data_IF_343290473570
#
_entry.id   IF_343290473570
#
_cell.length_a   1.000
_cell.length_b   1.000
_cell.length_c   1.000
_cell.angle_alpha   90.00
_cell.angle_beta   90.00
_cell.angle_gamma   90.00
#
_symmetry.space_group_name_H-M   'P 1'
#
loop_
_entity.id
_entity.type
_entity.pdbx_description
1 polymer ?
#
# COMPACT_ATOMS: atom_id res chain seq x y z
N UNK A 1 -15.36 3.86 19.58
CA UNK A 1 -16.61 3.75 19.29
C UNK A 1 -16.49 2.17 18.38
N UNK A 2 -17.00 1.20 18.93
CA UNK A 2 -17.22 -0.18 17.89
C UNK A 2 -18.18 0.37 16.61
N UNK A 3 -18.18 0.99 15.43
CA UNK A 3 -18.76 0.95 14.47
C UNK A 3 -19.45 -0.05 14.40
N UNK A 4 -20.41 -0.41 13.69
CA UNK A 4 -21.25 -1.85 12.84
C UNK A 4 -21.04 -1.67 12.05
N UNK A 5 -20.60 -2.69 10.96
CA UNK A 5 -20.67 -2.40 9.74
C UNK A 5 -22.12 -2.73 8.68
N UNK A 6 -22.76 -2.14 8.86
CA UNK A 6 -24.12 -2.32 8.31
C UNK A 6 -23.60 -3.33 6.90
N UNK A 7 -25.04 -3.88 6.97
CA UNK A 7 -25.06 -5.18 6.12
C UNK A 7 -24.58 -4.81 4.70
N UNK A 8 -24.68 -4.20 4.52
CA UNK A 8 -24.77 -3.65 2.82
C UNK A 8 -23.04 -3.43 2.57
N UNK A 9 -22.31 -2.99 3.50
CA UNK A 9 -20.77 -2.60 3.59
C UNK A 9 -20.06 -4.05 3.75
N UNK A 10 -20.65 -5.15 4.51
CA UNK A 10 -20.28 -6.09 4.81
C UNK A 10 -20.56 -6.96 3.48
N UNK A 11 -21.84 -7.14 2.80
CA UNK A 11 -21.66 -7.46 1.79
C UNK A 11 -21.21 -7.09 0.45
N UNK A 12 -20.39 -5.46 0.41
CA UNK A 12 -19.95 -5.17 -0.58
C UNK A 12 -18.46 -5.71 -0.27
N UNK A 13 -17.79 -5.79 0.66
CA UNK A 13 -16.71 -6.78 1.10
C UNK A 13 -16.82 -7.81 0.77
N UNK A 14 -17.48 -8.54 1.20
CA UNK A 14 -17.31 -10.18 1.10
C UNK A 14 -17.35 -10.51 -0.44
N UNK A 15 -18.60 -10.28 -1.06
CA UNK A 15 -18.61 -10.33 -2.15
C UNK A 15 -17.91 -10.01 -3.25
N UNK A 16 -17.11 -8.57 -3.12
CA UNK A 16 -15.85 -8.15 -3.92
C UNK A 16 -14.98 -8.88 -3.54
N UNK A 17 -14.54 -9.33 -2.60
CA UNK A 17 -12.89 -10.31 -1.94
C UNK A 17 -13.33 -11.62 -2.46
N UNK A 18 -14.61 -12.33 -2.29
CA UNK A 18 -14.94 -13.82 -2.39
C UNK A 18 -15.33 -13.64 -3.51
N UNK A 19 -15.73 -13.16 -4.50
CA UNK A 19 -16.15 -13.08 -5.91
C UNK A 19 -14.71 -13.05 -6.33
N UNK A 20 -13.44 -11.76 -6.30
CA UNK A 20 -12.56 -12.32 -7.10
C UNK A 20 -11.39 -13.63 -7.08
N UNK A 21 -11.70 -13.82 -5.80
CA UNK A 21 -10.89 -15.37 -5.35
C UNK A 21 -11.87 -16.40 -5.92
N UNK A 22 -12.98 -16.08 -6.05
CA UNK A 22 -14.06 -17.34 -6.61
C UNK A 22 -13.73 -17.12 -8.39
N UNK A 23 -13.62 -15.64 -9.06
CA UNK A 23 -13.05 -15.73 -10.70
C UNK A 23 -12.06 -16.23 -10.99
N UNK A 24 -10.99 -15.69 -9.74
CA UNK A 24 -9.46 -16.39 -9.59
C UNK A 24 -9.27 -17.56 -9.92
N UNK A 25 -9.83 -18.37 -9.00
CA UNK A 25 -9.94 -19.69 -8.98
C UNK A 25 -10.85 -20.43 -10.34
N UNK A 26 -11.41 -20.16 -10.84
CA UNK A 26 -12.50 -20.12 -12.03
C UNK A 26 -11.86 -20.32 -13.29
N UNK A 27 -10.76 -19.26 -13.92
CA UNK A 27 -10.25 -18.88 -14.80
C UNK A 27 -9.10 -19.78 -14.54
N UNK A 28 -8.61 -19.87 -13.23
CA UNK A 28 -7.16 -21.11 -13.24
C UNK A 28 -7.35 -22.49 -12.91
N UNK A 29 -8.66 -22.90 -13.81
CA UNK A 29 -8.93 -24.42 -13.29
C UNK A 29 -8.45 -25.48 -14.31
N UNK A 30 -7.89 -24.87 -15.24
CA UNK A 30 -7.42 -25.75 -16.28
C UNK A 30 -6.05 -26.79 -15.48
N UNK A 31 -6.25 -28.00 -15.82
CA UNK A 31 -4.30 -28.94 -15.37
C UNK A 31 -3.58 -28.62 -15.93
N UNK A 32 -2.84 -27.70 -15.55
CA UNK A 32 -0.93 -26.92 -15.92
C UNK A 32 -0.09 -27.84 -15.75
N UNK A 33 1.08 -28.06 -16.01
CA UNK A 33 2.29 -28.24 -15.62
C UNK A 33 2.56 -27.68 -14.18
N UNK A 34 3.77 -28.49 -13.56
CA UNK A 34 4.30 -27.70 -12.59
C UNK A 34 5.11 -26.28 -12.77
N UNK A 35 5.54 -26.19 -13.54
CA UNK A 35 6.58 -24.78 -14.02
C UNK A 35 5.01 -23.78 -14.56
N UNK A 36 3.88 -23.91 -15.25
CA UNK A 36 2.86 -23.38 -15.53
C UNK A 36 2.66 -22.97 -14.27
N UNK A 37 2.38 -23.64 -13.12
CA UNK A 37 2.04 -23.47 -12.15
C UNK A 37 3.28 -21.92 -11.08
N UNK A 38 4.01 -22.40 -11.52
CA UNK A 38 4.91 -21.40 -10.89
C UNK A 38 5.44 -20.33 -11.34
N UNK A 39 5.56 -20.16 -12.92
CA UNK A 39 6.11 -19.22 -13.68
C UNK A 39 5.27 -18.32 -14.72
N UNK A 40 4.36 -19.51 -15.10
CA UNK A 40 3.24 -18.85 -15.93
C UNK A 40 3.82 -19.22 -17.27
N UNK A 41 2.87 -19.78 -18.38
CA UNK A 41 3.55 -20.30 -19.61
C UNK A 41 4.09 -19.35 -20.94
N UNK A 42 5.01 -17.54 -20.55
CA UNK A 42 5.05 -16.86 -21.61
C UNK A 42 3.95 -16.44 -21.94
N UNK A 43 2.91 -15.85 -21.67
CA UNK A 43 1.41 -15.73 -22.27
C UNK A 43 0.93 -13.95 -21.46
N UNK A 44 1.44 -13.79 -20.44
CA UNK A 44 0.87 -12.64 -20.42
C UNK A 44 1.15 -11.34 -20.99
N UNK A 45 -0.19 -10.41 -21.00
CA UNK A 45 -0.03 -9.63 -21.64
C UNK A 45 0.24 -8.42 -21.08
N UNK A 46 1.14 -7.77 -21.36
CA UNK A 46 1.94 -6.69 -20.93
C UNK A 46 1.21 -5.56 -19.93
N UNK A 47 -0.17 -5.48 -20.27
CA UNK A 47 -1.17 -4.40 -19.38
C UNK A 47 -1.56 -5.07 -17.98
N UNK A 48 -1.52 -6.74 -18.23
CA UNK A 48 -2.07 -7.94 -17.18
C UNK A 48 -0.69 -7.51 -16.82
N UNK A 49 0.41 -7.64 -16.91
CA UNK A 49 1.79 -7.71 -16.39
C UNK A 49 1.69 -6.83 -15.32
N UNK A 50 1.45 -5.28 -16.37
CA UNK A 50 1.96 -3.83 -15.45
C UNK A 50 0.89 -3.74 -14.17
N UNK A 51 -0.50 -3.99 -14.46
CA UNK A 51 -1.70 -4.32 -13.56
C UNK A 51 -0.84 -5.18 -12.08
N UNK A 52 -0.63 -5.99 -12.29
CA UNK A 52 -0.31 -7.15 -11.82
C UNK A 52 1.16 -6.28 -10.85
N UNK A 53 1.62 -5.74 -11.62
CA UNK A 53 2.70 -5.32 -10.48
C UNK A 53 2.50 -3.89 -9.72
N UNK A 54 1.38 -3.10 -10.37
CA UNK A 54 1.01 -1.56 -9.79
C UNK A 54 -0.09 -2.70 -8.13
N UNK A 55 -0.58 -3.57 -8.45
CA UNK A 55 -1.20 -4.57 -7.53
C UNK A 55 -0.56 -4.68 -6.27
N UNK A 56 0.97 -5.62 -6.77
CA UNK A 56 1.83 -6.25 -5.87
C UNK A 56 2.36 -4.44 -4.91
N UNK A 57 2.13 -3.58 -5.76
CA UNK A 57 2.98 -2.02 -4.61
C UNK A 57 1.74 -1.53 -3.89
N UNK A 58 0.50 -1.99 -4.14
CA UNK A 58 -0.77 -1.33 -3.51
C UNK A 58 -0.70 -2.29 -2.34
N UNK A 59 -0.42 -1.67 -0.90
CA UNK A 59 -0.33 -1.98 0.26
C UNK A 59 -1.67 -1.72 1.44
N UNK A 60 -1.66 -2.46 2.43
CA UNK A 60 -2.84 -1.82 2.90
C UNK A 60 -2.09 -0.31 3.12
N UNK A 61 -1.24 0.04 3.95
CA UNK A 61 -0.62 1.21 4.22
C UNK A 61 -0.53 2.25 3.28
N UNK A 62 -0.71 1.91 1.97
CA UNK A 62 -1.02 2.76 0.85
C UNK A 62 -1.98 3.70 0.54
N UNK A 63 -2.73 2.66 1.17
CA UNK A 63 -4.28 3.37 0.66
C UNK A 63 -4.42 4.25 2.44
N UNK A 64 -4.45 3.60 3.17
CA UNK A 64 -4.65 4.14 4.96
C UNK A 64 -3.53 5.27 5.30
N UNK A 65 -1.97 4.96 4.97
CA UNK A 65 -1.18 6.38 5.58
C UNK A 65 -0.82 7.32 4.18
N UNK A 66 -0.71 6.66 3.08
CA UNK A 66 -0.34 8.05 1.68
C UNK A 66 -1.61 9.08 1.51
N UNK A 67 -2.67 9.15 2.01
CA UNK A 67 -3.92 9.82 1.70
C UNK A 67 -3.41 10.74 3.18
N UNK A 68 -3.03 10.20 4.33
CA UNK A 68 -3.16 10.56 6.11
C UNK A 68 -1.26 11.68 5.22
N UNK A 69 -0.38 11.05 4.76
CA UNK A 69 0.61 11.71 4.18
C UNK A 69 0.71 12.65 3.37
N UNK A 70 -0.54 13.08 2.30
CA UNK A 70 -1.11 13.96 1.38
C UNK A 70 -1.67 15.26 2.96
N UNK A 71 -2.26 15.21 3.76
CA UNK A 71 -3.08 15.48 4.80
C UNK A 71 -2.07 16.35 5.60
N UNK A 72 -0.87 15.89 6.01
CA UNK A 72 0.01 16.19 6.78
C UNK A 72 1.00 16.98 6.18
N UNK A 73 1.47 16.23 4.95
CA UNK A 73 3.19 16.69 4.45
C UNK A 73 2.54 17.23 2.88
N UNK A 74 1.33 17.22 2.47
CA UNK A 74 0.93 17.48 1.04
C UNK A 74 1.54 16.76 -0.10
N UNK A 75 2.25 17.26 -0.89
CA UNK A 75 2.38 16.66 -2.18
C UNK A 75 3.98 15.98 -2.38
N UNK A 76 4.79 16.57 -1.53
CA UNK A 76 6.15 16.35 -1.73
C UNK A 76 6.30 14.95 -1.42
N UNK A 77 5.93 14.26 -1.05
CA UNK A 77 6.47 12.36 -1.01
C UNK A 77 6.51 11.72 -2.35
N UNK A 78 5.76 12.55 -3.70
CA UNK A 78 5.53 12.04 -5.21
C UNK A 78 6.58 11.77 -5.47
N UNK A 79 7.78 12.60 -5.09
CA UNK A 79 8.58 12.55 -5.71
C UNK A 79 9.71 11.50 -5.87
N UNK A 80 9.67 10.52 -4.17
CA UNK A 80 10.02 9.40 -3.75
C UNK A 80 10.29 8.31 -5.00
N UNK A 81 8.93 8.60 -5.73
CA UNK A 81 8.47 7.79 -7.09
C UNK A 81 9.50 7.89 -8.64
N UNK A 82 10.54 9.35 -8.58
CA UNK A 82 10.91 9.77 -9.69
C UNK A 82 12.06 8.95 -10.21
N UNK A 83 12.73 8.00 -9.02
CA UNK A 83 13.92 7.19 -9.26
C UNK A 83 13.06 6.07 -10.10
N UNK A 84 11.98 5.34 -10.15
CA UNK A 84 11.75 4.17 -10.45
C UNK A 84 11.26 3.95 -12.15
N UNK A 85 10.86 4.96 -12.52
CA UNK A 85 10.86 4.98 -13.78
C UNK A 85 12.36 4.76 -14.69
N UNK A 86 13.32 5.50 -13.88
CA UNK A 86 14.73 5.27 -14.45
C UNK A 86 14.96 4.07 -13.97
N UNK A 87 14.52 3.13 -13.12
CA UNK A 87 15.43 2.13 -12.66
C UNK A 87 14.85 0.91 -13.77
N UNK A 88 13.29 1.00 -14.06
CA UNK A 88 12.41 -0.08 -14.97
C UNK A 88 13.30 0.41 -16.55
N UNK A 89 13.50 1.65 -16.76
CA UNK A 89 14.46 1.54 -18.07
C UNK A 89 15.37 0.95 -18.15
N UNK A 90 16.33 0.61 -17.10
CA UNK A 90 18.02 0.23 -16.99
C UNK A 90 17.83 -1.08 -16.81
N UNK A 91 16.62 -1.35 -16.05
CA UNK A 91 16.26 -3.49 -15.94
C UNK A 91 15.95 -3.40 -17.69
N UNK A 92 14.83 -3.23 -18.33
CA UNK A 92 14.12 -3.47 -19.25
C UNK A 92 15.18 -3.58 -20.75
N UNK A 93 15.90 -2.42 -20.08
CA UNK A 93 17.35 -2.10 -21.40
C UNK A 93 18.60 -3.22 -21.36
N UNK A 94 18.86 -3.13 -20.18
CA UNK A 94 19.95 -4.24 -20.16
C UNK A 94 19.73 -5.61 -19.22
N UNK A 95 19.15 -5.65 -18.18
CA UNK A 95 18.94 -6.66 -16.80
C UNK A 95 17.87 -7.77 -17.55
N UNK A 96 16.71 -7.21 -17.89
CA UNK A 96 15.45 -8.43 -18.60
C UNK A 96 15.93 -8.83 -19.93
N UNK A 97 16.92 -8.54 -21.21
CA UNK A 97 17.57 -9.24 -22.47
C UNK A 97 18.02 -10.19 -21.45
N UNK A 98 19.17 -9.96 -20.34
CA UNK A 98 20.74 -11.21 -19.74
C UNK A 98 19.41 -12.21 -19.17
N UNK A 99 18.27 -12.05 -18.18
CA UNK A 99 17.83 -13.22 -17.83
C UNK A 99 17.06 -13.95 -18.92
N UNK A 100 16.04 -13.64 -20.06
CA UNK A 100 15.43 -14.52 -21.20
C UNK A 100 16.55 -14.91 -21.37
N UNK A 101 17.68 -14.25 -22.08
CA UNK A 101 18.49 -15.23 -23.09
C UNK A 101 19.53 -16.40 -22.19
N UNK A 102 19.28 -16.31 -20.67
CA UNK A 102 20.12 -17.29 -19.77
C UNK A 102 19.12 -18.41 -19.81
N UNK A 103 17.96 -18.60 -19.88
CA UNK A 103 16.92 -19.59 -19.65
C UNK A 103 16.70 -19.66 -18.29
N UNK A 104 16.78 -18.93 -17.19
CA UNK A 104 16.94 -18.78 -15.77
C UNK A 104 15.67 -19.02 -15.18
N UNK A 105 15.14 -20.16 -14.40
CA UNK A 105 13.57 -19.77 -14.00
C UNK A 105 13.39 -18.93 -12.75
N UNK A 106 14.82 -18.66 -12.07
CA UNK A 106 14.37 -17.49 -11.08
C UNK A 106 16.02 -16.50 -11.10
N UNK A 107 15.38 -15.42 -10.77
CA UNK A 107 16.15 -14.72 -10.38
C UNK A 107 17.88 -15.55 -9.85
N UNK A 108 17.66 -16.50 -9.00
CA UNK A 108 18.98 -16.74 -8.10
C UNK A 108 19.33 -17.92 -9.11
N UNK A 109 19.11 -18.77 -9.69
CA UNK A 109 19.37 -19.79 -10.64
C UNK A 109 20.33 -19.24 -11.94
N UNK A 110 19.71 -17.65 -12.20
CA UNK A 110 21.08 -16.93 -12.99
C UNK A 110 22.22 -16.40 -12.40
N UNK A 111 22.56 -16.84 -11.26
CA UNK A 111 23.13 -16.17 -10.37
C UNK A 111 24.37 -17.28 -10.29
N UNK A 112 24.06 -18.59 -10.27
CA UNK A 112 24.86 -19.68 -10.52
C UNK A 112 25.81 -19.79 -11.45
N UNK A 113 24.89 -19.49 -12.72
CA UNK A 113 26.04 -19.16 -14.01
C UNK A 113 27.10 -18.03 -13.85
N UNK A 114 27.35 -17.45 -13.46
CA UNK A 114 27.68 -15.89 -13.03
C UNK A 114 28.86 -16.28 -11.59
N UNK A 115 28.38 -16.65 -10.78
CA UNK A 115 29.17 -17.03 -9.30
C UNK A 115 29.45 -18.58 -8.76
N UNK A 116 28.66 -18.98 -9.50
CA UNK A 116 28.62 -20.88 -9.03
C UNK A 116 27.50 -20.49 -7.80
N UNK A 117 27.34 -22.05 -7.15
CA UNK A 117 26.05 -22.81 -6.77
C UNK A 117 25.91 -22.33 -5.44
N UNK A 118 27.44 -21.63 -4.56
CA UNK A 118 26.99 -21.24 -3.19
C UNK A 118 26.02 -19.59 -3.36
N UNK A 119 26.48 -19.06 -4.16
CA UNK A 119 25.92 -17.82 -4.48
C UNK A 119 24.25 -17.88 -4.50
N UNK A 120 24.05 -18.87 -5.66
CA UNK A 120 22.70 -18.96 -6.03
C UNK A 120 21.79 -19.88 -4.62
N UNK A 121 22.63 -20.40 -3.76
CA UNK A 121 22.04 -20.70 -2.26
C UNK A 121 21.94 -19.74 -1.44
N UNK A 122 22.91 -18.89 -1.34
CA UNK A 122 22.77 -17.68 -0.31
C UNK A 122 22.17 -16.82 -0.84
N UNK A 123 21.56 -16.34 -1.88
CA UNK A 123 20.80 -15.72 -2.61
C UNK A 123 19.25 -15.93 -2.20
N UNK A 124 19.12 -17.67 -2.77
CA UNK A 124 17.81 -17.96 -2.33
C UNK A 124 17.23 -18.07 -0.76
N UNK A 125 18.67 -18.58 0.12
CA UNK A 125 17.91 -18.77 1.20
C UNK A 125 17.63 -17.39 2.19
N UNK A 126 18.08 -16.26 1.57
CA UNK A 126 17.82 -14.94 1.65
C UNK A 126 16.39 -14.39 1.52
N UNK A 127 16.18 -14.33 0.40
CA UNK A 127 14.81 -14.49 -0.07
C UNK A 127 14.00 -15.09 0.40
N UNK A 128 14.08 -16.51 0.56
CA UNK A 128 13.08 -17.28 1.32
C UNK A 128 12.94 -16.52 2.88
N UNK A 129 13.68 -16.19 3.84
CA UNK A 129 13.73 -16.18 4.74
C UNK A 129 12.89 -14.55 4.85
N UNK A 130 13.71 -13.56 4.64
CA UNK A 130 13.11 -12.43 4.56
C UNK A 130 11.69 -12.48 4.06
N UNK A 131 11.39 -12.56 3.01
CA UNK A 131 10.22 -12.51 2.09
C UNK A 131 9.19 -13.28 2.58
N UNK A 132 9.46 -14.21 3.66
CA UNK A 132 8.61 -15.30 4.52
C UNK A 132 8.00 -13.95 5.35
N UNK A 133 8.91 -13.55 5.98
CA UNK A 133 8.26 -12.61 7.65
C UNK A 133 8.00 -11.55 6.76
N UNK A 134 8.29 -10.80 5.46
CA UNK A 134 7.24 -10.10 5.00
C UNK A 134 6.47 -9.85 4.51
N UNK A 135 5.68 -11.58 4.03
CA UNK A 135 4.61 -11.76 3.95
C UNK A 135 3.38 -11.58 4.56
N UNK A 136 4.29 -12.40 6.20
CA UNK A 136 3.49 -12.14 7.37
C UNK A 136 3.18 -10.79 7.92
N UNK A 137 3.95 -10.07 8.16
CA UNK A 137 3.66 -8.77 8.26
C UNK A 137 2.46 -7.89 7.26
N UNK A 138 2.54 -8.66 5.96
CA UNK A 138 1.29 -7.92 4.84
C UNK A 138 0.15 -8.50 4.88
N UNK A 139 -0.10 -9.94 5.67
CA UNK A 139 -0.93 -10.28 5.66
C UNK A 139 -1.77 -9.59 7.18
N UNK A 140 -0.81 -9.16 8.29
CA UNK A 140 -1.05 -8.94 9.62
C UNK A 140 -1.78 -7.19 9.42
N UNK A 141 -1.25 -6.28 8.89
CA UNK A 141 -1.46 -5.04 8.88
C UNK A 141 -3.33 -5.06 8.03
N UNK A 142 -3.73 -5.48 7.37
CA UNK A 142 -5.07 -5.42 7.27
C UNK A 142 -5.89 -5.85 8.21
N UNK A 143 -5.49 -6.74 8.91
CA UNK A 143 -6.34 -7.43 9.81
C UNK A 143 -6.35 -6.77 11.58
N UNK A 144 -5.37 -6.16 11.55
CA UNK A 144 -5.29 -5.14 12.49
C UNK A 144 -6.43 -4.38 12.47
N UNK A 145 -6.08 -3.29 11.10
CA UNK A 145 -7.08 -2.59 10.78
C UNK A 145 -8.72 -2.91 11.10
N UNK A 146 -9.03 -3.97 10.55
CA UNK A 146 -10.46 -5.12 10.26
C UNK A 146 -10.78 -4.85 11.74
N UNK A 147 -9.88 -5.55 12.49
CA UNK A 147 -10.07 -6.03 13.96
C UNK A 147 -10.38 -4.25 15.17
N UNK A 148 -9.53 -3.83 14.56
CA UNK A 148 -9.74 -2.64 15.91
C UNK A 148 -10.59 -1.23 15.10
N UNK A 149 -10.95 -1.58 13.99
CA UNK A 149 -12.60 -0.55 13.60
C UNK A 149 -13.68 -1.30 14.19
N UNK A 150 -13.74 -2.69 13.62
CA UNK A 150 -15.18 -3.32 14.14
C UNK A 150 -14.86 -4.32 15.31
N UNK A 151 -14.36 -4.19 15.72
CA UNK A 151 -13.96 -5.16 17.04
C UNK A 151 -13.95 -6.49 17.08
N UNK A 152 -13.66 -7.25 15.59
CA UNK A 152 -13.48 -8.59 15.16
C UNK A 152 -12.24 -9.23 16.07
N UNK A 153 -12.03 -10.14 16.46
CA UNK A 153 -11.03 -10.81 16.85
C UNK A 153 -9.65 -11.08 15.86
N UNK A 154 -8.56 -10.49 16.03
CA UNK A 154 -7.48 -10.35 15.34
C UNK A 154 -7.14 -11.42 14.76
N UNK A 155 -6.75 -12.81 15.79
CA UNK A 155 -6.58 -14.01 15.00
C UNK A 155 -7.41 -14.56 14.26
N UNK A 156 -8.74 -14.38 14.49
CA UNK A 156 -9.75 -15.31 13.72
C UNK A 156 -9.87 -14.17 12.25
N UNK A 157 -8.99 -12.71 12.03
CA UNK A 157 -8.94 -12.03 10.97
C UNK A 157 -8.10 -12.55 10.25
N UNK A 158 -6.97 -12.22 10.46
CA UNK A 158 -5.74 -12.88 10.24
C UNK A 158 -5.67 -13.92 9.54
N UNK A 159 -6.60 -15.15 10.33
CA UNK A 159 -6.70 -16.41 10.24
C UNK A 159 -7.85 -16.53 8.71
N UNK A 160 -8.81 -15.65 8.68
CA UNK A 160 -9.66 -15.94 7.44
C UNK A 160 -9.28 -14.72 6.11
N UNK A 161 -8.57 -13.92 6.29
CA UNK A 161 -7.45 -13.05 5.45
C UNK A 161 -6.71 -14.25 4.63
N UNK A 162 -6.01 -14.88 5.73
CA UNK A 162 -4.58 -15.71 5.39
C UNK A 162 -4.99 -17.03 4.40
N UNK A 163 -6.45 -17.49 5.04
CA UNK A 163 -7.21 -18.63 4.24
C UNK A 163 -7.48 -18.71 2.79
N UNK A 164 -8.27 -17.43 2.77
CA UNK A 164 -8.54 -16.67 1.22
C UNK A 164 -7.27 -16.33 0.10
N UNK A 165 -6.13 -15.91 0.66
CA UNK A 165 -5.49 -15.88 -0.21
C UNK A 165 -4.48 -16.87 -0.44
N UNK A 166 -4.21 -18.25 0.74
CA UNK A 166 -3.41 -19.23 0.34
C UNK A 166 -4.91 -20.12 -0.48
N UNK A 167 -6.08 -20.27 -0.17
CA UNK A 167 -6.85 -20.58 -0.74
C UNK A 167 -6.94 -20.66 -2.68
N UNK A 168 -6.75 -19.53 -2.93
CA UNK A 168 -6.54 -19.11 -5.32
C UNK A 168 -5.05 -19.47 -5.08
N UNK A 169 -4.32 -18.98 -4.59
CA UNK A 169 -2.72 -18.89 -4.78
C UNK A 169 -2.58 -20.36 -4.59
N UNK A 170 -2.99 -21.50 -3.24
CA UNK A 170 -2.30 -22.98 -3.80
C UNK A 170 -3.49 -23.50 -4.78
N UNK A 171 -4.19 -22.97 -5.01
CA UNK A 171 -5.18 -23.82 -6.46
C UNK A 171 -4.94 -23.43 -7.85
N UNK A 172 -4.80 -22.15 -8.25
CA UNK A 172 -4.13 -22.05 -9.47
C UNK A 172 -2.98 -21.02 -9.52
N UNK A 173 -1.75 -21.20 -8.65
CA UNK A 173 -0.34 -20.92 -8.84
C UNK A 173 -0.17 -19.27 -9.52
N UNK A 174 0.50 -19.22 -10.37
CA UNK A 174 0.90 -17.92 -10.60
C UNK A 174 -0.47 -17.28 -11.66
N UNK A 175 -1.28 -18.34 -12.16
CA UNK A 175 -2.04 -17.77 -13.44
C UNK A 175 -3.51 -17.15 -12.54
N UNK A 176 -3.91 -17.97 -11.33
CA UNK A 176 -4.90 -17.17 -10.59
C UNK A 176 -4.40 -16.14 -10.14
N UNK A 177 -3.05 -15.63 -9.15
CA UNK A 177 -2.58 -14.80 -9.14
C UNK A 177 -2.77 -13.23 -9.96
N UNK A 178 -2.09 -14.14 -11.21
CA UNK A 178 -2.05 -12.96 -12.35
C UNK A 178 -3.63 -12.13 -12.92
N UNK A 179 -4.45 -13.16 -12.67
CA UNK A 179 -5.90 -12.72 -13.07
C UNK A 179 -6.34 -12.21 -11.60
N UNK A 180 -6.56 -12.18 -10.11
CA UNK A 180 -7.33 -11.69 -9.61
C UNK A 180 -6.54 -10.79 -9.20
N UNK A 181 -4.79 -10.23 -9.13
CA UNK A 181 -4.18 -9.16 -9.37
C UNK A 181 -5.19 -7.95 -10.02
N UNK A 182 -5.31 -8.40 -11.34
CA UNK A 182 -5.88 -7.15 -12.10
C UNK A 182 -7.23 -6.94 -11.61
N UNK A 183 -8.15 -8.09 -11.27
CA UNK A 183 -9.44 -7.37 -10.75
C UNK A 183 -8.94 -6.85 -9.14
N UNK A 184 -8.24 -6.74 -8.40
CA UNK A 184 -8.03 -6.21 -7.40
C UNK A 184 -7.43 -5.02 -7.80
N UNK A 185 -6.58 -4.91 -8.74
CA UNK A 185 -6.04 -3.09 -8.96
C UNK A 185 -7.51 -2.40 -9.82
N UNK A 186 -8.43 -2.90 -10.42
CA UNK A 186 -9.37 -2.26 -11.18
C UNK A 186 -10.98 -2.23 -9.59
N UNK A 187 -10.58 -2.79 -8.89
CA UNK A 187 -11.35 -2.51 -7.91
C UNK A 187 -10.65 -1.03 -6.76
N UNK A 188 -9.29 -1.23 -6.76
CA UNK A 188 -8.56 -0.49 -6.16
C UNK A 188 -8.59 0.90 -6.93
N UNK A 189 -8.68 1.10 -8.18
CA UNK A 189 -8.46 2.26 -8.84
C UNK A 189 -9.86 2.76 -8.88
N UNK A 190 -10.95 1.98 -8.98
CA UNK A 190 -12.10 2.39 -8.87
C UNK A 190 -12.30 2.91 -7.35
N UNK A 191 -12.55 2.01 -6.29
CA UNK A 191 -12.79 2.50 -5.12
C UNK A 191 -11.94 4.19 -4.56
N UNK A 192 -10.46 4.40 -5.11
CA UNK A 192 -9.84 5.52 -4.80
C UNK A 192 -10.52 6.48 -5.48
N UNK A 193 -10.89 6.49 -6.46
CA UNK A 193 -12.01 7.58 -7.43
C UNK A 193 -13.24 7.45 -6.73
N UNK A 194 -13.96 6.63 -6.63
CA UNK A 194 -15.37 6.39 -5.61
C UNK A 194 -14.83 7.98 -4.08
N UNK A 195 -13.65 7.54 -3.11
CA UNK A 195 -13.26 8.32 -2.49
C UNK A 195 -12.96 9.58 -2.31
N UNK A 196 -12.51 9.65 -3.90
CA UNK A 196 -12.01 11.52 -4.30
C UNK A 196 -13.22 12.15 -4.75
N UNK A 197 -14.61 11.44 -4.98
CA UNK A 197 -15.93 12.10 -5.86
C UNK A 197 -16.81 11.89 -4.31
N UNK A 198 -16.43 11.19 -3.51
CA UNK A 198 -17.36 11.52 -1.98
C UNK A 198 -16.65 12.43 -1.33
N UNK A 199 -15.53 12.37 -1.50
CA UNK A 199 -14.49 13.75 -0.61
C UNK A 199 -14.94 15.49 -1.39
N UNK A 200 -15.05 15.28 -2.54
CA UNK A 200 -15.18 16.18 -3.67
C UNK A 200 -17.09 16.86 -3.25
N UNK A 201 -17.71 16.16 -3.36
CA UNK A 201 -19.01 16.21 -2.78
C UNK A 201 -19.23 16.85 -1.39
N UNK A 202 -18.54 16.51 -0.73
CA UNK A 202 -18.57 16.62 0.87
C UNK A 202 -18.40 17.99 1.06
N UNK A 203 -17.63 18.89 -0.10
CA UNK A 203 -17.09 20.31 0.32
C UNK A 203 -18.12 21.10 0.55
N UNK A 204 -18.13 22.61 0.96
CA UNK A 204 -19.33 23.45 1.22
C UNK A 204 -19.63 24.29 0.10
N UNK A 205 -21.31 24.34 -0.60
CA UNK A 205 -21.69 24.87 -1.39
C UNK A 205 -20.90 25.91 -2.02
N UNK A 206 -20.72 26.06 -3.07
CA UNK A 206 -19.84 26.82 -3.73
C UNK A 206 -18.31 26.82 -3.81
N UNK A 207 -17.39 25.91 -3.05
CA UNK A 207 -16.05 25.00 -2.66
C UNK A 207 -15.94 24.32 -3.63
N UNK A 208 -14.97 24.58 -4.55
CA UNK A 208 -14.08 23.17 -5.38
C UNK A 208 -12.81 22.89 -5.04
N UNK A 209 -12.62 22.80 -6.54
CA UNK A 209 -10.99 22.62 -6.63
C UNK A 209 -9.83 23.64 -6.17
N UNK A 210 -10.11 24.63 -7.00
CA UNK A 210 -9.72 25.88 -6.48
C UNK A 210 -9.40 26.11 -5.54
N UNK A 211 -10.58 26.14 -4.76
CA UNK A 211 -10.43 26.35 -3.32
C UNK A 211 -9.49 25.38 -1.87
N UNK A 212 -9.54 24.24 -2.71
CA UNK A 212 -8.61 23.17 -2.02
C UNK A 212 -7.51 23.59 -2.79
N UNK A 213 -7.35 23.57 -3.88
CA UNK A 213 -5.52 24.22 -3.93
C UNK A 213 -4.84 25.43 -3.40
N UNK A 214 -5.84 26.60 -3.47
CA UNK A 214 -5.63 28.19 -2.98
C UNK A 214 -5.48 27.79 -0.88
N UNK A 215 -6.09 26.95 -0.41
CA UNK A 215 -5.67 26.33 0.80
C UNK A 215 -4.78 25.79 1.27
N UNK A 216 -3.80 24.83 -0.01
CA UNK A 216 -3.05 23.60 0.56
C UNK A 216 -2.08 24.69 -0.04
N UNK A 217 -1.98 26.10 -0.69
CA UNK A 217 -0.71 26.45 -0.95
C UNK A 217 -0.54 26.97 0.08
N UNK A 218 -1.88 27.97 0.66
CA UNK A 218 -1.13 28.80 1.54
C UNK A 218 -0.44 27.75 2.77
N UNK A 219 -0.81 26.49 3.14
CA UNK A 219 -0.74 25.70 3.78
C UNK A 219 1.03 25.02 3.52
N UNK A 220 1.93 25.25 2.20
CA UNK A 220 2.76 24.65 1.78
C UNK A 220 2.68 23.61 0.95
N UNK A 221 1.39 22.96 1.41
CA UNK A 221 1.08 21.30 0.91
C UNK A 221 1.15 21.64 -0.86
N UNK A 222 1.42 21.97 -1.66
CA UNK A 222 1.15 22.50 -3.04
C UNK A 222 2.82 21.84 -3.24
N UNK A 223 3.62 21.70 -2.82
CA UNK A 223 4.92 21.67 -3.33
C UNK A 223 5.38 20.18 -3.42
N UNK A 224 5.47 19.78 -4.71
CA UNK A 224 5.68 18.23 -5.34
C UNK A 224 7.09 18.24 -5.48
N UNK A 225 8.08 18.91 -6.08
CA UNK A 225 9.34 18.33 -6.54
C UNK A 225 10.34 20.02 -5.21
N UNK A 226 10.97 19.35 -4.56
CA UNK A 226 12.16 20.24 -4.15
C UNK A 226 13.45 19.49 -4.16
N UNK A 227 14.13 21.13 -4.73
CA UNK A 227 15.39 20.87 -5.51
C UNK A 227 16.23 21.35 -4.49
N UNK A 228 16.15 21.24 -3.32
CA UNK A 228 17.10 21.94 -1.67
C UNK A 228 17.94 20.36 -2.00
N UNK A 229 19.81 20.83 -1.96
CA UNK A 229 20.58 19.74 -1.73
C UNK A 229 20.35 19.87 -0.02
N UNK A 230 19.59 18.67 0.50
CA UNK A 230 19.86 18.77 1.71
C UNK A 230 20.00 16.92 2.44
N UNK A 231 21.30 16.66 2.56
CA UNK A 231 21.33 15.22 2.73
C UNK A 231 20.21 14.71 4.12
N UNK A 232 19.97 15.32 5.09
CA UNK A 232 18.97 15.20 6.20
C UNK A 232 17.89 15.23 5.97
N UNK A 233 17.31 16.26 4.82
CA UNK A 233 16.29 16.28 4.26
C UNK A 233 15.53 14.38 3.99
N UNK A 234 14.83 13.79 4.16
CA UNK A 234 13.86 13.20 4.00
C UNK A 234 13.25 13.15 2.40
N UNK A 235 12.44 13.67 2.14
CA UNK A 235 12.13 14.22 0.35
C UNK A 235 12.18 15.32 -0.18
N UNK A 236 13.73 14.56 -1.60
CA UNK A 236 14.27 16.30 -2.13
C UNK A 236 14.07 15.03 -3.72
N UNK A 237 14.20 15.55 -4.94
CA UNK A 237 14.22 15.60 -6.13
C UNK A 237 16.00 14.89 -6.20
N UNK A 238 16.81 14.81 -4.97
CA UNK A 238 17.63 13.85 -4.95
C UNK A 238 17.55 12.83 -4.24
N UNK A 239 16.58 12.84 -3.20
CA UNK A 239 16.86 11.60 -2.31
C UNK A 239 15.67 10.98 -3.08
N UNK A 240 15.00 11.43 -3.55
CA UNK A 240 13.90 10.82 -4.29
C UNK A 240 14.52 10.00 -5.62
N UNK A 241 15.24 10.36 -6.66
CA UNK A 241 16.00 9.78 -7.43
C UNK A 241 16.60 8.74 -7.50
N UNK A 242 17.59 8.93 -6.41
CA UNK A 242 18.57 8.11 -5.56
C UNK A 242 18.14 6.92 -5.19
N UNK A 243 17.53 7.61 -3.62
CA UNK A 243 16.62 6.47 -3.24
C UNK A 243 15.97 5.74 -3.39
N UNK A 244 14.55 6.23 -4.76
CA UNK A 244 13.99 5.34 -5.33
C UNK A 244 14.19 4.51 -6.46
N UNK A 245 15.55 5.16 -7.08
CA UNK A 245 16.21 4.51 -8.27
C UNK A 245 16.82 3.11 -7.52
N UNK A 246 17.64 3.08 -6.37
CA UNK A 246 17.91 1.92 -6.13
C UNK A 246 17.33 0.70 -5.42
N UNK A 247 15.96 1.52 -4.91
CA UNK A 247 15.20 0.50 -4.00
C UNK A 247 14.41 -0.23 -5.11
N UNK A 248 14.02 0.96 -6.02
CA UNK A 248 13.54 0.15 -7.69
C UNK A 248 14.11 -1.01 -8.17
N UNK A 249 15.39 -0.60 -8.24
CA UNK A 249 16.24 -1.50 -9.27
C UNK A 249 16.51 -2.89 -7.84
N UNK A 250 16.82 -2.97 -6.77
CA UNK A 250 16.71 -3.81 -6.19
C UNK A 250 15.26 -4.97 -6.06
N UNK A 251 14.07 -4.12 -6.15
CA UNK A 251 12.88 -4.25 -5.66
C UNK A 251 12.46 -5.59 -7.39
N UNK A 252 12.70 -4.96 -8.25
CA UNK A 252 12.26 -5.39 -9.86
C UNK A 252 13.46 -6.06 -10.50
N UNK A 253 15.06 -5.85 -9.93
CA UNK A 253 15.83 -6.72 -10.87
C UNK A 253 15.76 -7.78 -9.68
N UNK A 254 15.90 -8.06 -8.87
CA UNK A 254 16.40 -9.21 -7.80
C UNK A 254 15.55 -10.43 -6.87
N UNK A 255 14.26 -9.36 -6.43
CA UNK A 255 12.72 -9.47 -6.06
C UNK A 255 12.38 -11.08 -6.63
N UNK A 256 12.31 -12.35 -6.11
CA UNK A 256 11.83 -13.23 -7.22
C UNK A 256 10.35 -12.86 -7.52
N UNK A 257 9.44 -12.52 -6.71
CA UNK A 257 8.22 -11.90 -6.56
C UNK A 257 7.68 -10.92 -7.83
N UNK A 258 8.71 -10.51 -8.62
CA UNK A 258 8.72 -9.35 -9.48
C UNK A 258 9.55 -9.80 -10.68
N UNK A 259 10.77 -10.75 -10.19
CA UNK A 259 11.51 -11.34 -11.71
C UNK A 259 10.83 -12.38 -12.35
N UNK A 260 9.84 -12.87 -11.31
CA UNK A 260 9.48 -14.08 -11.92
C UNK A 260 8.31 -13.21 -12.89
N UNK A 261 7.83 -12.38 -13.03
CA UNK A 261 6.58 -12.05 -14.10
C UNK A 261 7.29 -11.92 -15.55
N UNK A 262 8.75 -11.62 -15.45
CA UNK A 262 9.33 -11.41 -16.95
C UNK A 262 10.78 -12.35 -17.42
N UNK A 263 10.79 -13.53 -16.75
CA UNK A 263 11.01 -14.54 -16.52
C UNK A 263 10.33 -15.09 -17.55
N UNK A 264 8.73 -15.62 -16.83
CA UNK A 264 7.37 -15.93 -17.37
C UNK A 264 7.18 -15.07 -18.66
N UNK A 265 7.92 -13.91 -19.00
CA UNK A 265 6.67 -13.05 -19.70
C UNK A 265 7.16 -13.54 -21.66
N UNK A 266 6.30 -12.83 -22.03
CA UNK A 266 5.85 -13.80 -23.27
C UNK A 266 6.71 -12.71 -24.52
N UNK A 267 7.66 -11.45 -24.42
CA UNK A 267 8.44 -11.01 -25.10
C UNK A 267 9.34 -10.31 -24.61
N UNK A 268 10.61 -9.66 -24.86
CA UNK A 268 11.07 -8.41 -24.38
C UNK A 268 10.42 -7.45 -24.70
N UNK A 269 9.40 -7.26 -25.59
CA UNK A 269 8.78 -6.12 -25.96
C UNK A 269 7.39 -5.34 -24.65
N UNK A 270 6.80 -7.28 -24.79
CA UNK A 270 5.72 -6.62 -23.79
C UNK A 270 6.12 -6.66 -22.19
N UNK A 271 7.21 -7.04 -21.83
CA UNK A 271 8.15 -6.73 -20.59
C UNK A 271 8.35 -5.06 -20.50
N UNK A 272 9.09 -4.59 -21.72
CA UNK A 272 9.35 -3.35 -21.94
C UNK A 272 8.31 -2.37 -21.75
N UNK A 273 6.84 -2.86 -22.45
CA UNK A 273 5.63 -1.93 -22.11
C UNK A 273 5.42 -1.86 -21.39
N UNK A 274 4.96 -2.94 -20.55
CA UNK A 274 4.41 -3.28 -18.78
C UNK A 274 5.57 -2.35 -18.07
N UNK A 275 6.32 -2.06 -18.47
CA UNK A 275 7.36 -1.50 -17.31
C UNK A 275 7.69 0.09 -17.59
N UNK A 276 7.34 0.34 -18.72
CA UNK A 276 6.96 1.86 -18.88
C UNK A 276 5.83 2.50 -19.06
N UNK A 277 4.97 1.86 -19.13
CA UNK A 277 3.64 1.36 -18.37
C UNK A 277 3.62 2.11 -16.95
N UNK A 278 3.89 1.23 -16.31
CA UNK A 278 4.16 0.97 -14.57
C UNK A 278 5.53 2.31 -14.36
N UNK A 279 6.32 2.53 -14.63
CA UNK A 279 6.86 4.20 -14.49
C UNK A 279 6.20 4.58 -14.81
N UNK A 280 5.28 5.19 -15.83
CA UNK A 280 4.67 6.84 -16.35
C UNK A 280 3.56 6.65 -15.22
N UNK A 281 2.96 5.60 -14.81
CA UNK A 281 1.84 5.68 -14.36
C UNK A 281 1.78 5.84 -12.66
N UNK A 282 2.92 5.31 -12.17
CA UNK A 282 3.39 5.32 -10.59
C UNK A 282 3.56 6.74 -9.73
N UNK A 283 3.84 7.36 -10.67
CA UNK A 283 4.20 8.84 -10.27
C UNK A 283 2.62 9.89 -10.23
N UNK A 284 1.77 9.69 -11.48
CA UNK A 284 0.37 10.20 -11.46
C UNK A 284 -0.35 9.18 -10.52
N UNK A 285 -0.44 7.94 -10.33
CA UNK A 285 -1.19 7.45 -9.16
C UNK A 285 -1.23 7.63 -7.73
N UNK A 286 0.33 7.83 -7.40
CA UNK A 286 0.61 8.67 -6.45
C UNK A 286 0.31 10.26 -6.01
N UNK A 287 0.07 11.07 -6.74
CA UNK A 287 -0.21 12.59 -6.72
C UNK A 287 -1.62 11.93 -6.96
N UNK A 288 -2.30 11.16 -7.35
CA UNK A 288 -3.53 11.29 -6.95
C UNK A 288 -4.44 10.65 -5.45
N UNK A 289 -3.46 9.60 -5.21
CA UNK A 289 -4.13 9.03 -3.51
C UNK A 289 -3.23 10.38 -2.49
N UNK A 290 -2.24 11.53 -2.63
CA UNK A 290 -1.96 12.43 -1.90
C UNK A 290 -2.83 13.41 -1.72
N UNK A 291 -3.59 13.38 -3.00
CA UNK A 291 -5.00 14.64 -3.40
C UNK A 291 -5.63 14.00 -2.43
N UNK A 292 -6.15 13.10 -2.07
CA UNK A 292 -7.17 12.50 -1.17
C UNK A 292 -6.70 13.33 0.32
N UNK A 293 -5.89 13.53 0.24
CA UNK A 293 -4.96 14.31 1.59
C UNK A 293 -5.41 15.43 1.54
N UNK A 294 -4.82 16.12 0.57
CA UNK A 294 -5.55 17.71 0.51
C UNK A 294 -6.50 17.68 0.29
N UNK A 295 -7.91 17.12 -0.18
CA UNK A 295 -9.46 17.25 0.23
C UNK A 295 -9.83 16.92 1.18
N UNK A 296 -9.16 15.87 2.31
CA UNK A 296 -9.25 15.99 3.64
C UNK A 296 -9.46 16.82 4.74
N UNK A 297 -7.82 17.30 4.17
CA UNK A 297 -7.45 18.82 4.50
C UNK A 297 -8.41 19.80 4.54
N UNK A 298 -8.62 20.29 3.30
CA UNK A 298 -9.58 21.44 3.24
C UNK A 298 -10.93 20.99 3.70
N UNK A 299 -11.23 19.45 3.89
CA UNK A 299 -13.12 19.83 4.25
C UNK A 299 -12.78 19.45 5.97
N UNK A 300 -11.94 19.22 6.15
CA UNK A 300 -11.72 19.02 8.13
C UNK A 300 -11.18 20.61 8.39
N UNK A 301 -10.97 21.83 7.30
CA UNK A 301 -10.82 23.33 7.67
C UNK A 301 -12.08 24.17 7.77
N UNK A 302 -12.74 23.32 7.20
CA UNK A 302 -14.32 23.74 6.52
C UNK A 302 -15.21 23.42 7.52
N UNK A 303 -14.78 22.40 8.61
CA UNK A 303 -15.29 21.62 9.13
C UNK A 303 -14.80 21.54 10.97
N UNK A 304 -15.40 21.15 11.96
CA UNK A 304 -14.25 20.76 13.18
C UNK A 304 -13.26 19.89 13.25
N UNK A 305 -12.28 20.54 13.12
CA UNK A 305 -10.70 19.68 13.11
C UNK A 305 -10.78 19.14 14.18
N UNK A 306 -10.74 17.68 14.68
CA UNK A 306 -10.19 17.44 16.09
C UNK A 306 -8.50 16.87 16.49
N UNK A 307 -8.38 17.81 17.54
CA UNK A 307 -7.03 18.01 17.62
C UNK A 307 -6.45 16.31 17.92
N UNK A 308 -7.04 15.23 18.08
CA UNK A 308 -6.56 14.30 17.87
C UNK A 308 -7.18 12.70 17.02
N UNK A 309 -6.77 12.26 15.80
CA UNK A 309 -7.36 11.73 14.74
C UNK A 309 -7.34 10.05 15.52
N UNK A 310 -5.82 9.80 15.80
CA UNK A 310 -6.18 8.56 17.14
C UNK A 310 -7.16 8.75 18.08
N UNK A 311 -7.76 7.40 17.85
CA UNK A 311 -9.22 7.24 18.64
C UNK A 311 -8.19 7.22 20.28
N UNK A 312 -7.20 6.02 20.41
CA UNK A 312 -6.41 5.81 21.62
C UNK A 312 -5.93 7.24 22.08
N UNK A 313 -5.44 7.99 21.77
CA UNK A 313 -4.62 8.92 22.22
C UNK A 313 -5.79 9.71 22.31
N UNK A 314 -6.73 10.14 21.57
CA UNK A 314 -8.15 10.84 21.97
C UNK A 314 -8.52 10.92 23.05
N UNK A 315 -8.94 9.40 23.25
CA UNK A 315 -9.60 8.94 24.70
C UNK A 315 -8.90 9.22 25.91
N UNK A 316 -7.27 8.97 25.73
CA UNK A 316 -6.33 9.61 26.70
C UNK A 316 -6.73 11.05 27.17
N UNK A 317 -6.33 11.73 26.41
CA UNK A 317 -5.95 13.22 25.85
C UNK A 317 -7.38 14.27 26.53
N UNK A 318 -8.24 13.14 27.06
CA UNK A 318 -9.85 14.11 27.50
C UNK A 318 -9.53 14.56 28.96
N UNK A 319 -9.52 15.80 28.79
CA UNK A 319 -8.90 16.91 30.65
C UNK A 319 -7.80 16.83 30.68
N UNK A 320 -6.35 16.57 29.93
CA UNK A 320 -5.85 16.41 30.15
C UNK A 320 -5.10 18.29 30.04
N UNK A 321 -5.56 18.69 29.14
CA UNK A 321 -4.86 20.04 29.11
C UNK A 321 -6.02 21.01 28.51
N UNK A 322 -7.15 21.46 29.33
CA UNK A 322 -8.53 22.50 28.60
C UNK A 322 -7.82 23.46 28.12
N UNK A 323 -6.53 24.01 28.45
CA UNK A 323 -6.38 25.80 27.81
C UNK A 323 -5.47 24.99 26.50
N UNK A 324 -5.21 23.90 25.86
CA UNK A 324 -4.85 23.49 25.05
C UNK A 324 -5.41 23.57 23.77
N UNK A 325 -6.92 22.99 23.99
CA UNK A 325 -8.16 22.13 23.62
C UNK A 325 -9.02 23.49 22.84
N UNK A 326 -9.17 24.21 24.40
CA UNK A 326 -9.57 26.02 23.84
C UNK A 326 -8.73 26.81 22.92
N UNK A 327 -7.14 26.63 22.70
CA UNK A 327 -6.71 27.28 21.81
C UNK A 327 -6.73 26.69 20.62
N UNK A 328 -6.84 25.49 20.19
CA UNK A 328 -7.21 24.53 19.03
C UNK A 328 -8.59 25.17 18.52
N UNK A 329 -9.25 24.89 19.33
CA UNK A 329 -10.78 25.45 18.96
C UNK A 329 -10.52 27.02 18.54
N UNK A 330 -10.28 27.92 18.65
CA UNK A 330 -9.79 29.49 18.27
C UNK A 330 -9.36 28.71 17.14
N UNK A 331 -8.52 28.58 17.10
CA UNK A 331 -7.49 28.72 15.60
C UNK A 331 -8.43 27.69 14.39
N UNK A 332 -9.05 26.93 14.42
CA UNK A 332 -10.03 26.63 13.80
C UNK A 332 -11.40 27.21 13.70
N UNK A 333 -11.74 27.76 14.43
CA UNK A 333 -12.52 29.15 14.19
C UNK A 333 -12.40 30.29 13.26
N UNK A 334 -10.93 31.17 13.78
CA UNK A 334 -10.31 31.93 13.10
C UNK A 334 -9.99 31.33 11.37
N UNK A 335 -9.12 30.18 11.11
CA UNK A 335 -9.57 29.12 10.05
C UNK A 335 -10.77 29.38 9.08
N UNK A 336 -11.45 28.95 9.92
CA UNK A 336 -13.18 28.80 8.90
C UNK A 336 -13.42 30.32 8.42
N UNK A 337 -13.47 31.08 9.51
CA UNK A 337 -13.76 32.57 9.53
C UNK A 337 -12.83 33.42 8.02
N UNK A 338 -11.49 32.97 7.99
CA UNK A 338 -10.86 34.02 6.52
C UNK A 338 -11.40 32.84 4.97
N UNK A 339 -11.80 31.37 5.72
CA UNK A 339 -12.01 30.62 4.37
C UNK A 339 -13.26 31.19 3.75
N UNK A 340 -13.92 31.75 4.20
CA UNK A 340 -15.43 32.65 3.95
C UNK A 340 -14.77 33.91 2.89
N UNK A 341 -13.86 34.82 3.30
CA UNK A 341 -13.48 35.33 3.10
C UNK A 341 -12.75 35.30 1.14
N UNK A 342 -12.68 36.33 0.35
CA UNK A 342 -12.39 36.28 -0.96
C UNK A 342 -10.66 36.12 -0.30
N UNK A 343 -10.21 35.33 -1.78
CA UNK A 343 -9.09 34.94 -1.94
C UNK A 343 -7.83 36.24 -2.04
N UNK A 344 -6.92 36.63 -1.15
CA UNK A 344 -6.21 38.08 -1.21
C UNK A 344 -4.86 37.35 -0.68
N UNK A 345 -3.68 38.16 -1.35
CA UNK A 345 -2.20 37.80 -0.74
C UNK A 345 -2.83 38.05 0.98
N UNK A 346 -3.40 38.84 1.65
CA UNK A 346 -3.23 39.18 3.02
C UNK A 346 -4.15 38.02 3.69
N UNK A 347 -5.36 37.14 3.00
CA UNK A 347 -6.02 36.04 3.60
C UNK A 347 -4.94 34.90 3.64
N UNK A 348 -4.20 34.83 2.42
CA UNK A 348 -3.06 33.59 2.28
C UNK A 348 -2.07 33.31 3.26
N UNK A 349 -1.27 35.13 3.62
CA UNK A 349 -0.42 34.96 4.42
C UNK A 349 -0.97 34.81 5.83
N UNK A 350 -2.08 35.11 6.45
CA UNK A 350 -2.71 34.84 7.59
C UNK A 350 -3.16 33.53 7.44
N UNK A 351 -3.62 32.70 6.39
CA UNK A 351 -3.70 31.49 6.79
C UNK A 351 -2.57 30.34 7.19
N UNK A 352 -1.43 30.75 6.10
CA UNK A 352 -0.24 30.61 6.80
C UNK A 352 0.03 30.36 7.78
N UNK A 353 0.06 31.63 8.79
CA UNK A 353 0.32 31.78 10.70
C UNK A 353 -0.34 31.31 11.48
N UNK A 354 -2.20 30.66 10.82
CA UNK A 354 -2.40 29.89 11.56
C UNK A 354 -2.18 28.56 11.52
N UNK A 355 -1.80 28.38 10.05
CA UNK A 355 -1.38 26.39 10.19
C UNK A 355 -0.04 26.84 10.71
N UNK A 356 0.64 27.48 10.72
CA UNK A 356 2.17 27.39 11.86
C UNK A 356 1.79 26.79 13.56
N UNK A 357 0.70 27.61 13.82
CA UNK A 357 0.46 27.81 14.95
C UNK A 357 -0.37 26.59 15.21
N UNK A 358 -1.51 25.98 14.23
CA UNK A 358 -2.11 25.07 14.64
C UNK A 358 -0.84 23.56 14.87
N UNK A 359 0.29 23.54 14.05
CA UNK A 359 1.10 22.89 13.71
C UNK A 359 2.16 22.57 15.40
N UNK A 360 2.16 24.15 15.43
CA UNK A 360 2.48 24.30 17.21
C UNK A 360 1.95 23.76 17.92
N UNK A 361 0.93 23.75 18.54
CA UNK A 361 -0.33 23.54 19.10
C UNK A 361 -0.18 21.97 19.19
N UNK A 362 -0.36 21.19 18.04
CA UNK A 362 -0.42 20.01 18.07
C UNK A 362 0.79 19.02 18.52
N UNK A 363 2.42 19.72 18.03
CA UNK A 363 3.45 19.78 18.55
C UNK A 363 3.52 19.56 20.03
N UNK A 364 2.65 20.55 20.95
CA UNK A 364 3.03 20.69 22.39
C UNK A 364 1.81 19.67 23.14
N UNK A 365 0.81 19.38 22.03
CA UNK A 365 -0.32 18.31 22.84
C UNK A 365 0.72 16.88 22.45
N UNK A 366 1.57 16.71 21.34
CA UNK A 366 2.33 15.05 21.32
C UNK A 366 3.06 15.16 22.31
N UNK A 367 3.88 16.12 22.42
CA UNK A 367 5.14 16.38 23.79
C UNK A 367 4.67 15.65 24.92
N UNK A 368 3.39 16.42 25.29
CA UNK A 368 2.22 15.93 26.78
C UNK A 368 2.12 14.60 26.88
N UNK A 369 1.38 13.82 26.00
CA UNK A 369 1.01 12.69 25.33
C UNK A 369 2.31 11.84 25.98
N UNK A 370 3.49 12.18 25.07
CA UNK A 370 5.00 11.58 25.28
C UNK A 370 5.25 11.38 26.28
N UNK A 371 5.35 12.60 26.87
CA UNK A 371 5.53 12.67 28.44
C UNK A 371 4.67 11.68 29.59
N UNK A 372 3.36 11.98 29.41
CA UNK A 372 2.13 11.17 30.29
C UNK A 372 1.80 9.52 29.80
N UNK A 373 1.96 9.12 28.74
CA UNK A 373 1.88 8.18 28.33
C UNK A 373 2.76 7.48 26.77
N UNK A 374 3.68 7.25 27.12
CA UNK A 374 5.31 7.36 26.00
C UNK A 374 4.79 5.63 25.78
N UNK A 375 3.74 5.11 25.91
CA UNK A 375 3.33 3.88 25.02
C UNK A 375 2.19 3.89 23.68
N UNK A 376 1.63 5.04 23.93
CA UNK A 376 0.86 5.47 22.75
C UNK A 376 1.94 6.26 21.08
N UNK A 377 1.25 5.75 20.57
CA UNK A 377 1.49 6.08 18.83
C UNK A 377 0.73 7.27 18.74
N UNK A 378 1.17 8.62 18.78
CA UNK A 378 1.12 9.91 18.36
C UNK A 378 0.63 10.12 17.11
N UNK A 379 0.99 9.18 16.37
CA UNK A 379 1.36 9.40 14.58
C UNK A 379 0.04 9.42 14.14
N UNK A 380 -0.78 10.76 14.04
CA UNK A 380 -2.32 10.65 13.35
C UNK A 380 -2.63 10.32 12.17
N UNK A 381 -1.54 10.93 11.43
CA UNK A 381 -1.60 10.71 9.84
C UNK A 381 -2.19 9.47 9.30
N UNK A 382 -1.74 8.37 10.15
CA UNK A 382 -2.64 7.23 9.86
C UNK A 382 -3.87 7.00 9.81
N UNK A 383 -4.48 7.99 10.79
CA UNK A 383 -5.29 8.03 11.19
C UNK A 383 -6.74 8.65 10.34
N UNK A 384 -6.58 9.48 9.54
CA UNK A 384 -6.89 11.02 9.41
C UNK A 384 -8.32 10.06 8.11
N UNK A 385 -7.88 9.49 7.15
CA UNK A 385 -8.73 8.99 5.97
C UNK A 385 -9.32 7.76 6.20
N UNK A 386 -9.20 6.88 7.64
CA UNK A 386 -10.03 5.98 7.89
C UNK A 386 -11.10 6.54 8.62
N UNK A 387 -10.72 6.99 9.62
CA UNK A 387 -11.50 8.07 10.56
C UNK A 387 -12.77 8.79 9.61
N UNK A 388 -12.17 9.66 8.63
CA UNK A 388 -12.97 9.83 7.88
C UNK A 388 -14.19 8.94 6.99
N UNK A 389 -13.68 7.94 6.83
CA UNK A 389 -14.27 7.30 5.63
C UNK A 389 -15.35 6.41 6.68
N UNK A 390 -14.96 5.91 7.96
CA UNK A 390 -15.96 5.55 8.53
C UNK A 390 -17.11 6.41 9.34
N UNK A 391 -16.87 7.42 9.43
CA UNK A 391 -18.12 8.38 9.66
C UNK A 391 -18.84 9.10 9.02
N UNK A 392 -18.27 8.97 7.27
CA UNK A 392 -19.07 10.44 6.01
C UNK A 392 -19.26 9.43 5.14
N UNK A 393 -18.59 7.95 4.71
CA UNK A 393 -18.53 7.10 3.37
C UNK A 393 -20.01 7.02 3.56
N UNK A 394 -20.68 6.81 2.34
CA UNK A 394 -22.20 6.10 1.61
C UNK A 394 -21.97 4.62 2.05
N UNK A 395 -23.28 4.16 2.91
CA UNK A 395 -23.63 3.08 2.71
C UNK A 395 -23.08 1.77 1.76
N UNK A 396 -22.50 0.46 2.02
CA UNK A 396 -22.05 0.07 0.92
C UNK A 396 -20.94 0.63 -0.07
N UNK A 397 -20.25 2.04 -0.01
CA UNK A 397 -18.72 2.58 -0.58
C UNK A 397 -17.80 2.31 0.29
N UNK A 398 -18.05 2.46 1.73
CA UNK A 398 -17.53 1.62 2.86
C UNK A 398 -16.73 0.51 2.70
N UNK A 399 -17.82 -0.28 2.82
CA UNK A 399 -17.53 -1.93 2.48
C UNK A 399 -16.42 -2.05 0.88
N UNK A 400 -16.85 -1.32 0.15
CA UNK A 400 -15.65 -1.64 -0.87
C UNK A 400 -14.83 -0.41 -0.54
N UNK A 401 -14.47 0.19 0.05
CA UNK A 401 -13.30 0.81 0.74
C UNK A 401 -12.34 -0.13 0.96
N UNK A 402 -13.13 -0.81 2.20
CA UNK A 402 -12.56 -1.86 3.06
C UNK A 402 -11.83 -3.34 1.95
N UNK A 403 -12.68 -3.45 1.01
CA UNK A 403 -12.25 -4.16 -0.02
C UNK A 403 -11.16 -4.06 -0.51
N UNK A 404 -10.99 -2.55 -1.31
CA UNK A 404 -9.74 -2.09 -1.72
C UNK A 404 -8.32 -1.95 -0.54
N UNK A 405 -8.55 -1.96 0.70
CA UNK A 405 -7.67 -1.99 1.55
C UNK A 405 -6.74 -3.32 1.90
N UNK A 406 -8.09 -4.71 1.82
CA UNK A 406 -8.12 -5.92 1.67
C UNK A 406 -7.16 -6.57 0.04
N UNK A 407 -7.77 -5.56 -1.35
CA UNK A 407 -6.94 -6.04 -2.06
C UNK A 407 -5.83 -5.82 -2.53
N UNK A 408 -5.11 -4.95 -2.02
CA UNK A 408 -3.51 -4.44 -1.69
C UNK A 408 -3.56 -5.64 -0.95
N UNK A 409 -3.16 -5.48 0.33
CA UNK A 409 -2.60 -7.07 1.16
C UNK A 409 -3.08 -8.23 0.32
N UNK A 410 -3.99 -8.68 -0.12
CA UNK A 410 -4.02 -10.22 -1.15
C UNK A 410 -3.49 -9.92 -2.36
N UNK A 411 -2.95 -9.53 -2.93
CA UNK A 411 -2.30 -9.00 -4.19
C UNK A 411 -0.71 -9.39 -4.01
N UNK A 412 0.05 -8.72 -3.02
CA UNK A 412 1.47 -8.42 -2.62
C UNK A 412 1.43 -9.91 -1.91
N UNK A 413 0.94 -10.60 -1.08
CA UNK A 413 0.78 -11.87 -0.24
C UNK A 413 0.66 -12.77 -1.05
N UNK A 414 0.16 -12.95 -2.28
CA UNK A 414 -0.10 -13.66 -2.98
C UNK A 414 0.96 -13.98 -4.30
N UNK A 415 1.68 -12.91 -4.68
CA UNK A 415 2.27 -12.84 -5.66
C UNK A 415 3.93 -13.00 -4.97
N UNK A 416 4.33 -12.92 -3.45
CA UNK A 416 5.19 -13.47 -2.87
C UNK A 416 4.75 -14.50 -2.26
N UNK A 417 4.00 -15.50 -2.00
CA UNK A 417 3.55 -16.25 -1.96
C UNK A 417 4.11 -18.00 -2.77
N UNK A 418 3.38 -17.16 -3.80
CA UNK A 418 4.35 -18.11 -4.97
C UNK A 418 5.63 -17.83 -5.65
N UNK A 419 5.93 -16.74 -5.30
CA UNK A 419 7.62 -16.41 -5.47
C UNK A 419 8.71 -17.32 -4.29
N UNK A 420 7.99 -17.55 -3.20
CA UNK A 420 8.80 -18.64 -2.57
C UNK A 420 8.62 -19.90 -2.90
N UNK A 421 7.56 -20.29 -2.98
CA UNK A 421 7.29 -21.76 -3.91
C UNK A 421 7.87 -21.91 -5.05
N UNK A 422 7.98 -21.17 -5.95
CA UNK A 422 9.13 -20.94 -7.53
C UNK A 422 10.08 -21.39 -6.78
N UNK A 423 11.18 -20.32 -5.83
CA UNK A 423 12.44 -20.11 -5.08
C UNK A 423 12.38 -21.81 -4.62
N UNK A 424 11.82 -22.20 -3.59
CA UNK A 424 11.53 -23.32 -2.98
C UNK A 424 11.69 -24.93 -4.02
N UNK A 425 10.80 -24.79 -5.13
CA UNK A 425 11.16 -26.15 -6.18
C UNK A 425 12.07 -25.68 -6.92
N UNK A 426 13.06 -24.40 -7.28
CA UNK A 426 13.28 -24.09 -8.87
C UNK A 426 14.84 -24.74 -7.90
N UNK A 427 15.54 -23.57 -6.85
CA UNK A 427 16.65 -23.27 -6.13
C UNK A 427 16.72 -24.73 -5.43
N UNK A 428 15.94 -24.95 -4.55
CA UNK A 428 16.13 -26.18 -3.43
C UNK A 428 15.42 -27.10 -3.97
N UNK A 429 14.99 -27.94 -5.13
CA UNK A 429 14.46 -28.52 -4.76
C UNK A 429 14.83 -30.44 -5.40
N UNK A 430 16.30 -30.02 -5.70
CA UNK A 430 17.27 -31.08 -5.65
C UNK A 430 18.03 -31.21 -4.14
N UNK A 431 18.10 -30.36 -3.21
CA UNK A 431 18.36 -30.48 -1.74
C UNK A 431 17.48 -31.08 -1.20
N UNK A 432 16.24 -30.48 -1.54
CA UNK A 432 15.03 -31.40 -0.40
C UNK A 432 14.34 -32.18 -0.87
N UNK A 433 14.40 -33.35 -1.81
CA UNK A 433 14.06 -33.88 -2.96
C UNK A 433 12.21 -33.47 -3.26
N UNK A 434 12.53 -31.87 -3.60
CA UNK A 434 11.03 -31.86 -4.25
C UNK A 434 11.12 -32.12 -5.35
N UNK A 435 10.14 -32.75 -6.19
CA UNK A 435 9.82 -32.94 -7.39
C UNK A 435 9.08 -31.83 -7.99
N UNK A 436 9.51 -31.56 -9.18
CA UNK A 436 8.74 -30.37 -10.07
C UNK A 436 7.32 -31.02 -10.50
N UNK A 437 6.24 -30.85 -9.75
CA UNK A 437 5.26 -31.61 -9.92
C UNK A 437 3.76 -30.95 -9.20
N UNK A 438 2.46 -30.98 -10.23
CA UNK A 438 1.96 -29.84 -9.64
C UNK A 438 1.14 -29.91 -8.29
N UNK A 439 1.42 -31.34 -8.01
CA UNK A 439 1.17 -31.95 -6.71
C UNK A 439 1.94 -30.92 -4.96
N UNK A 440 3.49 -30.80 -5.84
CA UNK A 440 4.48 -30.86 -5.36
C UNK A 440 4.26 -28.89 -4.70
N UNK A 441 4.32 -28.49 -6.12
CA UNK A 441 4.12 -26.92 -6.33
C UNK A 441 2.76 -26.21 -5.33
N UNK A 442 1.37 -27.02 -5.29
CA UNK A 442 0.55 -26.80 -5.00
C UNK A 442 0.93 -26.72 -3.29
N UNK A 443 1.61 -27.72 -2.58
CA UNK A 443 2.28 -27.90 -1.36
C UNK A 443 2.95 -27.33 -0.59
N UNK A 444 4.01 -26.57 -1.68
CA UNK A 444 4.91 -25.99 -1.34
C UNK A 444 4.56 -24.24 -1.51
N UNK A 445 3.38 -24.09 -1.93
CA UNK A 445 2.82 -22.89 -1.85
C UNK A 445 1.34 -22.67 -1.03
N UNK A 446 0.89 -23.64 -0.62
CA UNK A 446 0.05 -23.99 0.99
C UNK A 446 1.41 -23.86 1.89
N UNK A 447 2.24 -24.60 2.21
CA UNK A 447 3.44 -24.49 3.39
C UNK A 447 3.68 -23.07 3.68
N UNK A 448 4.40 -22.44 2.50
CA UNK A 448 4.51 -21.04 2.55
C UNK A 448 3.57 -19.68 2.86
N UNK A 449 2.50 -19.83 2.54
CA UNK A 449 1.12 -19.53 2.98
C UNK A 449 0.87 -19.65 4.55
N UNK A 450 0.87 -21.20 4.82
CA UNK A 450 0.74 -21.22 6.52
C UNK A 450 1.58 -20.78 6.82
N UNK A 451 2.89 -20.80 6.59
CA UNK A 451 4.14 -20.15 7.60
C UNK A 451 4.01 -18.44 7.43
N UNK A 452 3.90 -18.20 6.46
CA UNK A 452 3.52 -16.66 6.85
C UNK A 452 2.48 -16.41 7.46
N UNK A 453 1.16 -17.35 7.55
CA UNK A 453 0.08 -17.04 8.66
C UNK A 453 0.51 -17.27 10.02
N UNK A 454 1.58 -18.36 10.40
CA UNK A 454 2.35 -18.15 11.15
C UNK A 454 2.93 -16.94 11.77
N UNK A 455 3.89 -16.48 10.81
CA UNK A 455 4.57 -15.08 11.21
C UNK A 455 3.48 -13.86 11.33
N UNK A 456 2.31 -14.01 10.70
CA UNK A 456 1.18 -12.95 11.18
C UNK A 456 0.50 -12.97 12.39
N UNK A 457 0.42 -14.52 13.29
CA UNK A 457 -0.48 -14.54 14.12
C UNK A 457 0.64 -14.84 15.30
N UNK A 458 2.44 -14.67 15.26
CA UNK A 458 3.39 -13.93 16.05
C UNK A 458 3.72 -12.39 16.31
N UNK A 459 3.34 -12.14 15.02
CA UNK A 459 3.33 -10.87 15.11
C UNK A 459 1.95 -10.02 15.51
N UNK A 460 1.05 -10.52 15.97
CA UNK A 460 0.34 -10.22 16.76
C UNK A 460 0.42 -10.51 18.10
N UNK A 461 1.31 -11.15 18.54
CA UNK A 461 1.78 -11.02 19.94
C UNK A 461 2.76 -10.10 19.96
N UNK A 462 3.35 -9.27 19.30
CA UNK A 462 4.10 -7.85 19.37
C UNK A 462 3.20 -6.27 19.12
N UNK A 463 2.28 -6.02 19.87
CA UNK A 463 1.81 -5.03 19.49
C UNK A 463 2.66 -3.81 19.36
N UNK A 464 1.82 -2.94 18.30
CA UNK A 464 2.99 -1.35 18.46
C UNK A 464 2.36 -0.56 16.77
N UNK A 465 1.83 -1.50 15.91
CA UNK A 465 1.60 -0.94 14.55
C UNK A 465 0.65 -0.01 14.14
N UNK A 466 -0.46 -0.18 14.79
CA UNK A 466 -1.47 0.55 14.92
C UNK A 466 -2.65 0.47 16.10
N UNK A 467 -2.41 1.66 17.16
CA UNK A 467 -3.09 1.19 18.03
C UNK A 467 -4.38 2.22 18.39
N UNK A 468 -5.59 1.66 18.63
CA UNK A 468 -6.86 2.55 18.35
C UNK A 468 -7.96 2.79 19.60
#
# INVERSE_FOLDING_TARGET
>A
MTASLRPLDLAALVLTIGGIAIYGMWKSRQKGSATEFLSGQHQTHWLTMALGILATQASAITFLSTPGQGFGDGLRFAQFYLGMPLALFVLGAWVVPRYMRSGARTAYEYLEGVFGPRVRGLAASLFLISRSLAVGITLYAPAIVLSALFGWNLKVTVLVIGAVVIAYTAFGGYKAVEVTQTAQMTVILLGLVAAFVVLLQGLPEGQGLTEVWSLNRAYGHTQVLDFEWNPASRYTVWSGLAGGFFLAMAYFGTDQSQVGRYLGGKSLTEIRRGFLFTGLIKFPMQLFILSLGLLLLARMHFADEPLWHNPAVAREWVGMRPDLDAQWAEVNEQRQQLAAQPETPERQAQLASLHERRNALKADAVAEVQATAPHLETKDQDYVFLGWALGHMPVGLLGLLLAVIMAGAMSSSSAEINALAATSVIDFGRVLGLRETLKTSRWVTAFWGLAAMGVALLASLYENLIQL
#
